data_IF_946817865236
#
_entry.id   IF_946817865236
#
_cell.length_a   1.000
_cell.length_b   1.000
_cell.length_c   1.000
_cell.angle_alpha   90.00
_cell.angle_beta   90.00
_cell.angle_gamma   90.00
#
_symmetry.space_group_name_H-M   'P 1'
#
loop_
_entity.id
_entity.type
_entity.pdbx_description
1 polymer ?
#
# COMPACT_ATOMS: atom_id res chain seq x y z
N UNK A 1 -17.16 -0.67 -2.17
CA UNK A 1 -15.82 -1.32 -2.55
C UNK A 1 -15.51 -1.61 -1.29
N UNK A 2 -15.41 -0.93 -0.14
CA UNK A 2 -14.22 -1.18 1.15
C UNK A 2 -14.88 -3.02 1.59
N UNK A 3 -15.99 -3.10 1.79
CA UNK A 3 -16.67 -4.55 2.19
C UNK A 3 -16.26 -5.68 1.41
N UNK A 4 -16.16 -5.91 0.01
CA UNK A 4 -15.92 -6.66 -0.66
C UNK A 4 -14.26 -6.84 -0.79
N UNK A 5 -13.24 -5.42 -0.23
CA UNK A 5 -12.04 -5.47 -0.36
C UNK A 5 -11.70 -6.54 0.43
N UNK A 6 -12.25 -6.22 1.85
CA UNK A 6 -11.80 -6.86 3.40
C UNK A 6 -12.26 -8.50 2.62
N UNK A 7 -13.35 -9.03 2.24
CA UNK A 7 -13.49 -10.32 2.33
C UNK A 7 -11.87 -11.20 1.43
N UNK A 8 -12.20 -10.23 0.41
CA UNK A 8 -11.14 -10.79 -1.01
C UNK A 8 -9.61 -10.66 -0.17
N UNK A 9 -9.29 -9.89 0.99
CA UNK A 9 -7.65 -10.02 1.42
C UNK A 9 -7.88 -10.68 2.77
N UNK A 10 -9.00 -10.22 3.50
CA UNK A 10 -8.77 -11.09 4.74
C UNK A 10 -7.66 -12.15 5.27
N UNK A 11 -7.79 -13.40 4.31
CA UNK A 11 -6.40 -14.18 4.53
C UNK A 11 -5.15 -13.78 4.93
N UNK A 12 -5.12 -12.90 3.26
CA UNK A 12 -3.36 -11.99 3.73
C UNK A 12 -2.78 -11.37 4.94
N UNK A 13 -3.65 -10.61 5.43
CA UNK A 13 -3.38 -9.72 7.09
C UNK A 13 -2.49 -11.51 7.73
N UNK A 14 -2.87 -12.59 8.04
CA UNK A 14 -2.28 -13.30 8.44
C UNK A 14 -1.07 -14.21 7.86
N UNK A 15 -0.58 -13.45 6.65
CA UNK A 15 0.73 -13.95 5.89
C UNK A 15 1.83 -13.79 6.46
N UNK A 16 2.96 -14.32 6.77
CA UNK A 16 4.13 -14.49 7.49
C UNK A 16 5.31 -13.40 6.32
N UNK A 17 5.96 -13.02 6.87
CA UNK A 17 7.15 -12.15 6.21
C UNK A 17 7.98 -13.00 5.07
N UNK A 18 8.17 -13.13 4.40
CA UNK A 18 8.22 -13.24 2.77
C UNK A 18 9.53 -12.95 1.67
N UNK A 19 10.41 -13.50 1.43
CA UNK A 19 11.56 -13.02 0.95
C UNK A 19 12.27 -12.25 1.13
N UNK A 20 12.09 -11.02 0.23
CA UNK A 20 13.06 -9.56 0.63
C UNK A 20 12.59 -9.10 2.10
N UNK A 21 11.10 -9.62 2.42
CA UNK A 21 10.08 -8.84 3.95
C UNK A 21 11.47 -9.23 5.05
N UNK A 22 12.13 -10.72 4.68
CA UNK A 22 13.49 -10.83 5.58
C UNK A 22 14.19 -10.23 5.79
N UNK A 23 14.74 -9.78 4.58
CA UNK A 23 16.17 -8.39 4.68
C UNK A 23 15.53 -7.33 4.89
N UNK A 24 14.76 -7.12 4.52
CA UNK A 24 14.24 -5.40 4.00
C UNK A 24 13.07 -4.96 6.09
N UNK A 25 12.82 -5.83 6.34
CA UNK A 25 12.24 -5.75 7.69
C UNK A 25 12.68 -6.59 9.06
N UNK A 26 13.15 -7.87 8.85
CA UNK A 26 13.66 -8.15 9.84
C UNK A 26 14.69 -8.20 10.20
N UNK A 27 15.31 -8.69 9.35
CA UNK A 27 17.11 -8.14 9.47
C UNK A 27 17.81 -7.12 9.12
N UNK A 28 16.83 -5.94 9.11
CA UNK A 28 16.89 -4.44 8.81
C UNK A 28 17.28 -3.62 10.06
N UNK A 29 18.62 -2.80 10.49
CA UNK A 29 18.60 -2.28 11.59
C UNK A 29 18.00 -0.84 11.58
N UNK A 30 18.03 -0.26 10.79
CA UNK A 30 17.96 1.12 10.52
C UNK A 30 15.99 1.43 9.84
N UNK A 31 15.45 0.45 10.20
CA UNK A 31 14.08 0.46 10.38
C UNK A 31 13.28 0.22 11.88
N UNK A 32 14.56 -0.04 13.03
CA UNK A 32 14.13 -0.69 14.35
C UNK A 32 14.05 1.05 15.25
N UNK A 33 13.24 1.51 14.87
CA UNK A 33 13.13 2.80 15.96
C UNK A 33 12.50 2.54 17.04
N UNK A 34 12.63 3.09 18.16
CA UNK A 34 12.34 2.94 19.19
C UNK A 34 11.35 4.34 19.62
N UNK A 35 12.18 5.56 18.79
CA UNK A 35 11.29 6.88 18.59
C UNK A 35 10.70 7.29 17.93
N UNK A 36 9.85 8.53 17.51
CA UNK A 36 9.59 8.92 16.47
C UNK A 36 10.03 10.79 16.22
N UNK A 37 11.62 10.30 16.65
CA UNK A 37 12.19 12.06 16.58
C UNK A 37 12.64 12.28 15.10
N UNK A 38 12.95 13.15 14.34
CA UNK A 38 13.04 13.86 13.15
C UNK A 38 14.59 12.84 13.09
N UNK A 39 15.73 13.13 13.90
CA UNK A 39 16.85 11.83 14.09
C UNK A 39 16.02 10.96 13.78
N UNK A 40 15.48 10.12 14.03
CA UNK A 40 15.39 8.42 14.02
C UNK A 40 14.76 8.25 12.38
N UNK A 41 13.87 8.70 12.33
CA UNK A 41 13.38 8.86 10.93
C UNK A 41 13.74 9.24 9.82
N UNK A 42 14.76 10.09 9.86
CA UNK A 42 16.13 10.60 9.12
C UNK A 42 16.65 9.70 8.83
N UNK A 43 17.09 8.56 9.77
CA UNK A 43 18.21 7.87 9.67
C UNK A 43 17.43 6.51 9.20
N UNK A 44 16.33 6.29 9.33
CA UNK A 44 15.31 5.18 8.78
C UNK A 44 15.30 5.00 7.13
N UNK A 45 14.88 6.46 7.19
CA UNK A 45 15.06 6.75 5.61
C UNK A 45 16.16 6.70 4.71
N UNK A 46 17.23 7.20 5.31
CA UNK A 46 18.01 7.40 4.24
C UNK A 46 19.22 6.72 4.66
N UNK A 47 19.65 5.95 5.54
CA UNK A 47 21.19 5.57 5.99
C UNK A 47 21.02 4.28 5.44
N UNK A 48 19.74 3.13 5.13
CA UNK A 48 19.64 2.20 4.62
C UNK A 48 20.44 2.40 2.77
N UNK A 49 21.74 1.83 2.97
CA UNK A 49 22.12 2.01 1.27
C UNK A 49 21.82 0.77 0.34
N UNK A 50 21.33 -0.35 0.82
CA UNK A 50 21.16 -1.22 -0.02
C UNK A 50 19.72 -0.86 -0.34
N UNK A 51 18.65 -0.66 0.40
CA UNK A 51 17.45 -0.36 -0.14
C UNK A 51 16.97 0.71 -0.13
N UNK A 52 17.90 1.93 -1.14
CA UNK A 52 17.57 3.04 -1.33
C UNK A 52 16.06 3.63 -1.98
N UNK A 53 15.47 3.97 -0.74
CA UNK A 53 13.78 3.64 -1.37
C UNK A 53 13.41 4.50 0.32
N UNK A 54 13.66 6.00 0.43
CA UNK A 54 13.43 6.28 1.54
C UNK A 54 11.99 6.45 2.15
N UNK A 55 11.02 6.56 1.19
CA UNK A 55 9.82 6.70 1.35
C UNK A 55 9.42 5.76 1.99
N UNK A 56 9.60 4.47 1.03
CA UNK A 56 9.66 2.81 1.99
C UNK A 56 9.42 3.13 3.48
N UNK A 57 10.92 3.28 3.25
CA UNK A 57 12.00 2.62 4.42
C UNK A 57 11.14 3.39 5.85
N UNK A 58 10.79 5.04 5.64
CA UNK A 58 10.05 5.68 6.46
C UNK A 58 9.03 4.90 7.26
N UNK A 59 7.91 4.64 5.95
CA UNK A 59 6.75 4.13 6.68
C UNK A 59 7.07 2.62 7.03
N UNK A 60 8.14 1.85 6.73
CA UNK A 60 8.34 0.10 7.64
C UNK A 60 8.91 0.93 8.79
N UNK A 61 9.32 2.02 9.21
CA UNK A 61 10.09 2.29 10.11
C UNK A 61 8.94 2.84 11.04
N UNK A 62 8.19 3.40 10.70
CA UNK A 62 6.68 3.94 11.35
C UNK A 62 6.04 2.57 11.54
N UNK A 63 5.52 1.53 10.58
CA UNK A 63 4.90 0.59 11.03
C UNK A 63 5.81 -0.45 12.46
N UNK A 64 7.04 -0.18 12.12
CA UNK A 64 8.04 -0.83 13.41
C UNK A 64 7.78 -0.52 14.46
N UNK A 65 7.66 1.01 14.62
CA UNK A 65 7.50 1.31 15.99
C UNK A 65 5.71 1.29 16.84
N UNK A 66 5.16 1.36 15.77
CA UNK A 66 3.13 0.60 16.62
C UNK A 66 3.18 -0.66 16.64
N UNK A 67 3.97 -1.50 15.86
CA UNK A 67 3.82 -3.16 15.05
C UNK A 67 4.71 -4.33 15.75
N UNK A 68 6.12 -3.33 16.23
CA UNK A 68 7.32 -3.57 15.82
C UNK A 68 7.30 -5.77 14.94
N UNK A 69 7.46 -6.57 15.08
CA UNK A 69 7.63 -7.61 14.09
C UNK A 69 6.48 -8.35 13.74
N UNK A 70 5.04 -7.33 13.89
CA UNK A 70 3.58 -8.72 13.54
C UNK A 70 3.26 -7.82 12.59
N UNK A 71 3.28 -9.01 11.69
CA UNK A 71 2.84 -8.91 9.77
C UNK A 71 1.70 -8.07 9.88
N UNK A 72 0.50 -8.87 10.64
CA UNK A 72 -0.92 -7.64 10.52
C UNK A 72 -0.58 -6.36 10.06
N UNK A 73 -0.10 -5.56 10.78
CA UNK A 73 0.00 -3.96 10.84
C UNK A 73 0.60 -3.45 9.35
N UNK A 74 1.62 -4.62 9.02
CA UNK A 74 2.29 -4.11 7.82
C UNK A 74 1.14 -4.53 6.38
N UNK A 75 0.30 -5.45 6.41
CA UNK A 75 -0.56 -5.89 5.51
C UNK A 75 -1.70 -4.91 5.65
N UNK A 76 -1.91 -4.69 7.10
CA UNK A 76 -3.23 -3.47 7.11
C UNK A 76 -2.34 -2.06 6.44
N UNK A 77 -1.50 -1.83 6.45
CA UNK A 77 -0.99 -0.10 5.83
C UNK A 77 -0.45 -0.65 4.40
N UNK A 78 -0.82 -1.55 3.56
CA UNK A 78 -0.55 -2.12 2.49
C UNK A 78 -1.95 -1.94 1.76
N UNK A 79 -3.10 -2.24 2.26
CA UNK A 79 -4.16 -2.31 2.62
C UNK A 79 -5.11 -1.23 2.17
N UNK A 80 -4.56 -0.17 3.14
CA UNK A 80 -4.92 0.85 3.24
C UNK A 80 -4.28 1.51 2.23
N UNK A 81 -3.16 1.30 1.09
CA UNK A 81 -3.03 2.24 0.38
C UNK A 81 -3.19 1.79 -1.50
N UNK A 82 -3.87 0.47 -1.43
CA UNK A 82 -4.67 -0.36 -1.62
C UNK A 82 -6.03 0.40 -2.53
N UNK A 83 -6.76 0.09 -1.30
CA UNK A 83 -8.11 0.74 -1.13
C UNK A 83 -7.78 2.32 -1.85
N UNK A 84 -6.56 3.20 -1.30
CA UNK A 84 -6.56 4.24 -1.64
C UNK A 84 -6.56 4.79 -2.92
N UNK A 85 -5.28 3.78 -3.85
CA UNK A 85 -5.34 3.74 -5.42
C UNK A 85 -6.26 3.25 -5.58
N UNK A 86 -7.46 2.70 -5.97
CA UNK A 86 -8.61 2.09 -6.37
C UNK A 86 -9.52 3.10 -5.65
N UNK A 87 -9.63 4.34 -5.10
CA UNK A 87 -10.52 5.41 -4.79
C UNK A 87 -9.75 6.42 -5.74
N UNK A 88 -8.65 6.62 -6.61
CA UNK A 88 -7.96 7.50 -6.90
C UNK A 88 -8.47 6.88 -8.21
N UNK A 89 -8.23 5.42 -9.05
CA UNK A 89 -8.64 5.50 -9.86
C UNK A 89 -10.19 5.51 -10.13
N UNK A 90 -10.86 5.35 -9.24
CA UNK A 90 -12.47 5.61 -9.37
C UNK A 90 -12.88 6.60 -9.50
N UNK A 91 -12.13 8.12 -8.57
CA UNK A 91 -12.34 9.52 -8.63
C UNK A 91 -11.89 9.62 -10.28
N UNK A 92 -10.36 9.61 -10.96
CA UNK A 92 -9.98 9.95 -12.22
C UNK A 92 -10.42 9.25 -13.73
N UNK A 93 -11.45 7.92 -13.36
CA UNK A 93 -12.21 7.72 -14.40
C UNK A 93 -13.60 8.47 -14.22
N UNK A 94 -14.61 8.55 -13.08
CA UNK A 94 -15.51 9.33 -13.30
C UNK A 94 -15.48 10.49 -13.91
N UNK A 95 -14.00 11.52 -13.47
CA UNK A 95 -14.08 12.56 -14.42
C UNK A 95 -13.37 12.79 -15.68
N UNK A 96 -12.82 11.75 -15.73
CA UNK A 96 -12.39 11.24 -17.41
C UNK A 96 -13.97 11.02 -18.39
N UNK A 97 -15.16 10.26 -17.69
CA UNK A 97 -16.39 9.53 -18.53
C UNK A 97 -16.88 10.98 -18.75
N UNK A 98 -17.28 11.38 -17.22
CA UNK A 98 -17.97 13.12 -17.74
C UNK A 98 -17.49 14.10 -18.73
N UNK A 99 -15.79 14.16 -18.78
CA UNK A 99 -15.48 14.86 -19.68
C UNK A 99 -15.84 14.42 -21.25
N UNK A 100 -15.91 13.14 -21.31
CA UNK A 100 -16.31 12.43 -22.75
C UNK A 100 -17.60 12.88 -23.27
N UNK A 101 -18.38 13.63 -21.87
CA UNK A 101 -19.95 13.15 -22.02
C UNK A 101 -21.20 12.64 -21.52
N UNK A 102 -20.45 11.95 -21.01
CA UNK A 102 -21.65 10.45 -20.07
C UNK A 102 -22.12 11.65 -18.84
N UNK A 103 -23.43 10.86 -18.90
CA UNK A 103 -24.11 11.47 -17.97
C UNK A 103 -23.76 11.22 -16.37
N UNK A 104 -23.79 11.57 -15.01
CA UNK A 104 -23.38 11.51 -14.45
C UNK A 104 -23.47 10.20 -13.60
N UNK A 105 -24.60 9.59 -13.60
CA UNK A 105 -24.97 8.30 -13.39
C UNK A 105 -24.09 7.27 -13.39
N UNK A 106 -24.22 7.47 -15.21
CA UNK A 106 -23.37 6.31 -16.07
C UNK A 106 -22.00 6.37 -15.56
N UNK A 107 -21.32 7.28 -15.34
CA UNK A 107 -19.60 8.00 -14.83
C UNK A 107 -19.53 7.41 -13.64
N UNK A 108 -19.85 7.63 -12.78
CA UNK A 108 -20.36 7.17 -11.37
C UNK A 108 -20.10 5.44 -11.16
N UNK A 109 -21.40 4.53 -11.93
CA UNK A 109 -21.44 3.32 -11.56
C UNK A 109 -20.06 2.84 -12.70
N UNK A 110 -20.07 3.12 -13.66
CA UNK A 110 -18.62 2.78 -14.76
C UNK A 110 -17.26 2.94 -14.14
N UNK A 111 -17.00 3.98 -13.29
CA UNK A 111 -16.03 4.19 -12.83
C UNK A 111 -15.90 3.53 -11.17
N UNK A 112 -17.13 2.90 -10.58
CA UNK A 112 -17.25 2.33 -9.64
C UNK A 112 -16.86 0.87 -9.99
N UNK A 113 -17.87 0.13 -10.87
CA UNK A 113 -17.43 -1.34 -11.43
C UNK A 113 -15.45 -1.86 -12.06
N UNK A 114 -14.83 -0.50 -13.02
CA UNK A 114 -13.63 -0.58 -13.31
C UNK A 114 -13.01 -0.39 -11.95
N UNK A 115 -13.04 0.33 -11.07
CA UNK A 115 -12.10 0.22 -10.04
C UNK A 115 -12.10 -0.74 -9.20
N UNK A 116 -13.68 -1.59 -9.11
CA UNK A 116 -13.33 -3.13 -8.02
C UNK A 116 -13.44 -3.85 -8.53
N UNK A 117 -13.07 -4.07 -10.28
CA UNK A 117 -12.80 -5.08 -10.67
C UNK A 117 -10.74 -4.85 -10.82
N UNK A 118 -10.93 -3.92 -11.06
CA UNK A 118 -9.23 -3.78 -10.45
C UNK A 118 -8.90 -3.97 -9.41
N UNK A 119 -9.70 -3.80 -8.40
CA UNK A 119 -9.35 -3.89 -6.99
C UNK A 119 -9.48 -5.61 -6.45
N UNK A 120 -10.36 -6.40 -7.20
CA UNK A 120 -10.36 -7.91 -7.09
C UNK A 120 -9.38 -8.42 -8.07
N UNK A 121 -8.39 -7.64 -8.70
CA UNK A 121 -7.81 -8.80 -10.03
C UNK A 121 -6.53 -9.60 -8.72
N UNK A 122 -6.17 -10.38 -9.01
CA UNK A 122 -5.29 -11.27 -8.51
C UNK A 122 -3.85 -11.10 -8.04
N UNK A 123 -3.66 -9.95 -9.37
CA UNK A 123 -2.28 -9.46 -9.00
C UNK A 123 -1.84 -8.67 -7.82
N UNK A 124 -3.14 -7.76 -7.65
CA UNK A 124 -3.22 -7.04 -6.33
C UNK A 124 -2.83 -7.69 -4.94
N UNK A 125 -3.15 -9.00 -5.11
CA UNK A 125 -2.67 -9.72 -3.64
C UNK A 125 -0.95 -9.80 -3.42
N UNK A 126 -0.22 -9.60 -4.25
CA UNK A 126 1.15 -9.17 -4.13
C UNK A 126 1.36 -7.62 -3.33
N UNK A 127 0.89 -7.21 -3.70
CA UNK A 127 0.82 -5.73 -2.89
C UNK A 127 0.53 -5.60 -1.76
N UNK A 128 -0.20 -6.78 -1.31
CA UNK A 128 -0.89 -6.69 0.39
C UNK A 128 0.34 -7.95 0.81
N UNK A 129 0.23 -9.09 0.18
CA UNK A 129 1.21 -10.36 1.00
C UNK A 129 2.32 -10.18 1.10
N UNK A 130 3.18 -9.36 -0.01
CA UNK A 130 4.50 -9.03 -0.16
C UNK A 130 4.97 -7.59 -0.08
N UNK A 131 5.03 -7.13 1.79
CA UNK A 131 4.78 -6.13 2.17
C UNK A 131 6.23 -5.47 1.58
N UNK A 132 7.23 -5.54 1.14
CA UNK A 132 8.61 -4.44 0.34
C UNK A 132 7.95 -4.32 -1.02
N UNK A 133 7.09 -4.60 -1.44
CA UNK A 133 6.16 -4.11 -2.84
C UNK A 133 5.25 -2.67 -2.54
N UNK A 134 5.18 -2.84 -1.21
CA UNK A 134 4.86 -0.83 -1.06
C UNK A 134 5.27 -0.65 -1.87
N UNK A 135 6.47 -0.06 -2.47
CA UNK A 135 7.44 0.80 -3.21
C UNK A 135 6.79 0.69 -4.32
N UNK A 136 6.58 -0.13 -5.26
CA UNK A 136 5.71 -0.28 -6.45
C UNK A 136 3.88 0.23 -5.86
N UNK A 137 3.29 -0.02 -5.11
CA UNK A 137 2.30 0.85 -4.42
C UNK A 137 1.98 2.39 -4.38
N UNK A 138 3.44 3.05 -4.05
CA UNK A 138 3.41 3.93 -4.01
C UNK A 138 3.94 4.51 -5.20
N UNK A 139 4.44 4.21 -6.15
CA UNK A 139 4.84 4.65 -7.28
C UNK A 139 3.39 4.31 -8.48
N UNK A 140 2.89 3.27 -8.02
CA UNK A 140 0.66 3.56 -8.95
C UNK A 140 0.04 4.60 -7.99
N UNK A 141 0.15 4.85 -6.77
CA UNK A 141 -0.91 5.69 -5.97
C UNK A 141 -0.18 7.32 -6.65
N UNK A 142 1.44 7.57 -7.14
CA UNK A 142 1.24 9.03 -7.38
C UNK A 142 1.40 9.02 -8.76
N UNK A 143 1.00 8.31 -9.62
CA UNK A 143 1.23 8.33 -11.20
C UNK A 143 -0.67 8.18 -11.34
N UNK A 144 -1.84 8.48 -11.15
CA UNK A 144 -2.83 8.65 -10.93
C UNK A 144 -3.41 10.31 -11.07
#
# INVERSE_FOLDING_TARGET
MLGIAILIYLPSFNAPFHFDDLEAIVNNHYIRITDLSASSLFTSAFQDFKHNRPLTNLTLAVNFYFNQLNPFGYHLVNFCFLIFTAFGIRVALCKFLRKLGYDYALSKLASCLIALLWLAHPLNTQAITYIVQRHSSFAGAFSI
#
